data_IF_788244811475
#
_entry.id   IF_788244811475
#
_cell.length_a   1.000
_cell.length_b   1.000
_cell.length_c   1.000
_cell.angle_alpha   90.00
_cell.angle_beta   90.00
_cell.angle_gamma   90.00
#
_symmetry.space_group_name_H-M   'P 1'
#
loop_
_entity.id
_entity.type
_entity.pdbx_description
1 polymer ?
#
# COMPACT_ATOMS: atom_id res chain seq x y z
N UNK A 1 18.82 -27.43 -0.55
CA UNK A 1 17.81 -26.69 -1.58
C UNK A 1 16.77 -26.18 -0.74
N UNK A 2 16.59 -25.08 -0.73
CA UNK A 2 15.53 -24.20 0.41
C UNK A 2 14.51 -24.00 -0.47
N UNK A 3 13.60 -25.00 0.13
CA UNK A 3 12.05 -24.70 -0.25
C UNK A 3 11.01 -23.64 0.78
N UNK A 4 11.26 -22.78 -0.46
CA UNK A 4 10.14 -21.47 0.31
C UNK A 4 8.70 -21.83 -0.53
N UNK A 5 7.82 -21.71 0.39
CA UNK A 5 6.62 -22.04 -0.09
C UNK A 5 5.71 -20.93 -0.18
N UNK A 6 5.26 -20.39 -1.50
CA UNK A 6 4.24 -19.44 -1.73
C UNK A 6 2.81 -19.33 -1.66
N UNK A 7 2.09 -18.78 -1.39
CA UNK A 7 0.41 -18.82 -1.32
C UNK A 7 0.23 -17.69 -2.06
N UNK A 8 -0.29 -17.73 -3.50
CA UNK A 8 -1.04 -17.06 -4.00
C UNK A 8 -2.81 -16.97 -3.90
N UNK A 9 -3.24 -16.09 -3.68
CA UNK A 9 -4.52 -16.40 -3.62
C UNK A 9 -5.34 -15.72 -4.68
N UNK A 10 -5.96 -16.43 -5.47
CA UNK A 10 -6.48 -15.88 -7.07
C UNK A 10 -7.82 -15.77 -6.96
N UNK A 11 -8.38 -14.67 -6.77
CA UNK A 11 -9.87 -14.02 -6.96
C UNK A 11 -10.18 -13.70 -8.21
N UNK A 12 -11.04 -14.63 -8.68
CA UNK A 12 -10.90 -15.12 -10.46
C UNK A 12 -12.75 -13.41 -10.49
N UNK A 13 -12.12 -13.09 -11.35
CA UNK A 13 -13.09 -12.00 -11.55
C UNK A 13 -13.51 -12.60 -13.21
N UNK A 14 -14.25 -12.56 -13.88
CA UNK A 14 -15.30 -13.22 -14.97
C UNK A 14 -14.47 -11.65 -16.12
N UNK A 15 -13.48 -12.57 -17.26
CA UNK A 15 -13.47 -11.96 -18.06
C UNK A 15 -14.36 -11.54 -18.79
N UNK A 16 -14.53 -10.22 -18.63
CA UNK A 16 -14.95 -9.77 -20.08
C UNK A 16 -14.09 -9.02 -20.35
N UNK A 17 -14.07 -8.89 -21.84
CA UNK A 17 -13.13 -8.45 -23.01
C UNK A 17 -12.64 -7.17 -22.97
N UNK A 18 -11.72 -6.70 -22.09
CA UNK A 18 -11.27 -5.48 -22.65
C UNK A 18 -9.42 -5.48 -22.57
N UNK A 19 -8.80 -5.58 -23.30
CA UNK A 19 -7.46 -5.66 -23.25
C UNK A 19 -6.92 -4.32 -22.63
N UNK A 20 -6.29 -4.53 -21.50
CA UNK A 20 -6.05 -3.53 -20.39
C UNK A 20 -4.73 -3.36 -20.74
N UNK A 21 -4.27 -3.83 -21.17
CA UNK A 21 -2.59 -3.47 -21.20
C UNK A 21 -2.59 -3.60 -23.21
N UNK A 22 -2.29 -2.52 -23.65
CA UNK A 22 -2.07 -2.62 -25.28
C UNK A 22 -0.84 -2.08 -25.46
N UNK A 23 0.00 -1.80 -24.39
CA UNK A 23 1.16 -1.64 -24.86
C UNK A 23 1.68 -0.39 -25.41
N UNK A 24 0.55 0.34 -25.73
CA UNK A 24 0.51 1.64 -26.76
C UNK A 24 1.31 2.64 -25.45
N UNK A 25 1.83 2.40 -24.87
CA UNK A 25 2.40 3.54 -23.39
C UNK A 25 3.95 3.30 -23.81
N UNK A 26 4.51 2.27 -24.21
CA UNK A 26 5.68 1.51 -23.89
C UNK A 26 6.83 2.67 -24.73
N UNK A 27 6.93 3.51 -25.55
CA UNK A 27 7.39 4.25 -25.69
C UNK A 27 7.68 5.89 -25.40
N UNK A 28 6.82 5.65 -24.47
CA UNK A 28 7.06 6.89 -23.57
C UNK A 28 5.72 7.86 -23.72
N UNK A 29 4.83 7.36 -24.82
CA UNK A 29 3.83 8.47 -25.02
C UNK A 29 2.63 8.18 -24.59
N UNK A 30 1.64 8.80 -24.46
CA UNK A 30 0.53 8.52 -24.07
C UNK A 30 -0.70 8.97 -24.71
N UNK A 31 -2.15 9.48 -24.43
CA UNK A 31 -3.00 10.53 -25.04
C UNK A 31 -3.65 10.96 -23.92
N UNK A 32 -4.03 12.26 -24.01
CA UNK A 32 -5.09 12.65 -23.13
C UNK A 32 -6.73 12.71 -24.21
N UNK A 33 -7.89 12.95 -23.64
CA UNK A 33 -9.10 12.81 -24.61
C UNK A 33 -8.66 13.63 -25.94
N UNK A 34 -7.97 14.45 -26.15
CA UNK A 34 -8.10 15.62 -27.07
C UNK A 34 -6.77 15.55 -28.01
N UNK A 35 -5.55 15.40 -27.06
CA UNK A 35 -4.15 15.34 -27.62
C UNK A 35 -3.91 13.87 -27.35
N UNK A 36 -3.22 13.46 -28.69
CA UNK A 36 -2.79 12.19 -29.00
C UNK A 36 -1.22 12.54 -29.32
N UNK A 37 -0.55 11.46 -28.71
CA UNK A 37 0.78 11.56 -28.92
C UNK A 37 1.41 12.40 -27.56
N UNK A 38 0.85 12.35 -27.01
CA UNK A 38 1.34 13.79 -25.54
C UNK A 38 2.74 12.66 -25.12
N UNK A 39 4.03 13.02 -24.90
CA UNK A 39 5.06 12.48 -23.36
C UNK A 39 4.18 12.25 -22.46
N UNK A 40 4.67 10.95 -21.85
CA UNK A 40 4.50 10.74 -20.44
C UNK A 40 5.30 12.27 -19.26
N UNK A 41 6.61 12.75 -19.78
CA UNK A 41 6.82 13.26 -19.27
C UNK A 41 6.58 14.98 -19.03
N UNK A 42 4.98 15.05 -20.14
CA UNK A 42 4.32 16.51 -20.55
C UNK A 42 3.65 16.85 -19.24
N UNK A 43 4.02 18.04 -18.44
CA UNK A 43 3.17 18.67 -17.12
C UNK A 43 2.03 18.24 -17.08
N UNK A 44 1.12 17.98 -17.48
CA UNK A 44 -0.48 17.38 -17.70
C UNK A 44 -0.17 15.86 -17.18
N UNK A 45 0.39 15.41 -17.74
CA UNK A 45 0.74 13.51 -17.55
C UNK A 45 1.28 13.92 -15.78
N UNK A 46 1.97 14.71 -15.63
CA UNK A 46 2.28 14.55 -14.44
C UNK A 46 1.59 14.79 -13.15
N UNK A 47 0.80 15.96 -14.00
CA UNK A 47 -0.13 16.72 -12.76
C UNK A 47 -1.05 15.41 -12.61
N UNK A 48 -1.57 15.12 -13.45
CA UNK A 48 -2.90 13.97 -13.42
C UNK A 48 -1.64 12.69 -12.29
N UNK A 49 -0.99 12.20 -12.71
CA UNK A 49 -0.34 11.19 -12.03
C UNK A 49 -0.19 11.39 -10.36
N UNK A 50 0.13 12.55 -9.72
CA UNK A 50 0.68 13.09 -8.67
C UNK A 50 -1.04 13.66 -8.03
N UNK A 51 -2.08 13.80 -8.66
CA UNK A 51 -3.13 13.64 -8.02
C UNK A 51 -3.79 12.33 -8.20
N UNK A 52 -3.61 11.32 -8.91
CA UNK A 52 -3.98 9.55 -8.49
C UNK A 52 -3.27 9.49 -7.29
N UNK A 53 -1.69 10.02 -7.02
CA UNK A 53 -0.59 9.48 -6.09
C UNK A 53 -2.10 9.82 -4.59
N UNK A 54 -2.59 11.57 -4.55
CA UNK A 54 -2.84 11.68 -3.88
C UNK A 54 -4.37 11.15 -3.70
N UNK A 55 -5.15 10.95 -4.24
CA UNK A 55 -6.48 9.93 -4.60
C UNK A 55 -5.94 8.76 -3.38
N UNK A 56 -4.94 8.33 -4.16
CA UNK A 56 -4.73 6.83 -3.03
C UNK A 56 -3.92 7.08 -1.75
N UNK A 57 -3.66 8.10 -1.30
CA UNK A 57 -2.86 8.68 0.48
C UNK A 57 -4.29 9.19 0.98
N UNK A 58 -5.30 9.73 0.69
CA UNK A 58 -6.58 10.16 0.66
C UNK A 58 -7.12 9.17 1.50
N UNK A 59 -7.29 8.12 0.00
CA UNK A 59 -7.72 6.77 0.79
C UNK A 59 -7.27 5.92 1.56
N UNK A 60 -6.32 5.82 1.72
CA UNK A 60 -5.03 5.08 3.18
C UNK A 60 -5.39 5.75 4.43
N UNK A 61 -6.02 7.46 4.50
CA UNK A 61 -6.08 7.89 5.38
C UNK A 61 -7.77 7.59 5.94
N UNK A 62 -8.46 7.54 4.78
CA UNK A 62 -10.39 7.59 4.89
C UNK A 62 -10.07 6.12 5.26
N UNK A 63 -9.23 4.80 5.09
CA UNK A 63 -9.82 3.52 5.53
C UNK A 63 -9.53 3.42 7.04
N UNK A 64 -8.41 4.10 7.42
CA UNK A 64 -8.03 4.29 9.26
C UNK A 64 -8.72 5.22 9.76
N UNK A 65 -9.76 6.42 9.29
CA UNK A 65 -10.70 7.45 9.75
C UNK A 65 -11.75 5.90 10.33
N UNK A 66 -11.88 6.55 12.23
CA UNK A 66 -13.38 5.97 12.67
C UNK A 66 -14.50 6.46 12.54
N UNK A 67 -14.43 8.13 12.07
CA UNK A 67 -15.35 8.98 11.92
C UNK A 67 -16.04 8.96 10.85
N UNK A 68 -17.26 8.63 10.74
CA UNK A 68 -18.49 8.33 9.36
C UNK A 68 -18.23 10.08 8.79
N UNK A 69 -18.20 11.03 9.57
CA UNK A 69 -17.88 12.09 9.12
C UNK A 69 -16.84 12.34 8.02
N UNK A 70 -15.69 11.95 9.10
CA UNK A 70 -14.44 12.16 8.61
C UNK A 70 -14.31 11.35 6.66
N UNK A 71 -14.83 10.30 7.02
CA UNK A 71 -15.01 9.28 6.21
C UNK A 71 -15.81 9.96 4.44
N UNK A 72 -16.90 10.43 5.07
CA UNK A 72 -17.49 11.21 4.14
C UNK A 72 -16.92 12.44 2.67
N UNK A 73 -16.34 12.88 3.98
CA UNK A 73 -15.35 14.16 3.70
C UNK A 73 -14.00 14.06 2.99
N UNK A 74 -13.68 13.37 2.74
CA UNK A 74 -12.12 12.38 2.23
C UNK A 74 -13.00 11.92 1.11
N UNK A 75 -13.84 11.12 1.46
CA UNK A 75 -14.48 10.61 -0.34
C UNK A 75 -14.71 11.69 -1.21
N UNK A 76 -15.51 12.85 -0.37
CA UNK A 76 -15.68 14.20 -1.59
C UNK A 76 -14.61 14.76 -2.23
N UNK A 77 -13.59 14.92 -1.35
CA UNK A 77 -12.06 15.42 -1.84
C UNK A 77 -11.75 14.75 -3.15
N UNK A 78 -11.57 12.94 -2.97
CA UNK A 78 -11.51 11.67 -3.76
C UNK A 78 -12.24 11.72 -4.99
N UNK A 79 -13.56 12.32 -4.99
CA UNK A 79 -14.19 12.59 -6.54
C UNK A 79 -14.10 13.89 -6.58
N UNK A 80 -13.66 15.03 -6.28
CA UNK A 80 -13.20 16.25 -6.88
C UNK A 80 -11.75 16.11 -7.39
N UNK A 81 -11.30 15.68 -6.73
CA UNK A 81 -9.73 15.25 -7.45
C UNK A 81 -9.77 14.25 -8.97
N UNK A 82 -11.02 13.48 -8.97
CA UNK A 82 -10.98 13.06 -10.22
C UNK A 82 -11.87 13.57 -11.44
N UNK A 83 -12.33 14.57 -10.72
CA UNK A 83 -13.36 15.74 -11.72
C UNK A 83 -11.86 16.95 -11.99
N UNK A 84 -10.71 16.65 -10.98
CA UNK A 84 -9.57 17.45 -11.20
C UNK A 84 -8.89 17.00 -12.61
N UNK A 85 -8.34 15.64 -12.58
CA UNK A 85 -7.81 14.35 -13.58
C UNK A 85 -8.97 15.08 -14.74
N UNK A 86 -9.95 15.01 -14.71
CA UNK A 86 -10.92 15.02 -15.94
C UNK A 86 -10.74 16.41 -16.41
N UNK A 87 -10.78 17.44 -16.23
CA UNK A 87 -10.87 18.67 -16.30
C UNK A 87 -9.33 19.24 -17.02
N UNK A 88 -8.12 18.15 -16.72
CA UNK A 88 -6.62 18.25 -17.26
C UNK A 88 -7.19 17.53 -18.92
N UNK A 89 -7.85 16.32 -18.76
CA UNK A 89 -8.24 15.21 -20.11
C UNK A 89 -8.72 15.98 -20.82
N UNK A 90 -10.09 16.86 -20.50
CA UNK A 90 -10.87 17.48 -21.28
C UNK A 90 -11.70 18.73 -20.34
N UNK A 91 -10.48 19.98 -20.97
CA UNK A 91 -10.95 21.09 -20.57
C UNK A 91 -12.17 22.09 -20.96
N UNK A 92 -12.56 21.76 -22.49
CA UNK A 92 -13.86 22.06 -22.96
C UNK A 92 -15.24 21.43 -22.24
N UNK A 93 -15.07 20.29 -21.50
CA UNK A 93 -16.18 19.61 -20.86
C UNK A 93 -16.73 20.38 -20.04
N UNK A 94 -18.32 20.51 -20.02
CA UNK A 94 -18.92 21.63 -18.95
C UNK A 94 -19.08 20.98 -18.03
N UNK A 95 -18.99 19.81 -17.26
CA UNK A 95 -19.00 19.13 -16.25
C UNK A 95 -17.81 18.83 -15.45
N UNK A 96 -16.72 18.86 -16.17
CA UNK A 96 -15.26 18.73 -15.63
C UNK A 96 -14.89 20.37 -14.54
N UNK A 97 -15.55 20.64 -13.45
CA UNK A 97 -14.78 21.96 -13.16
C UNK A 97 -15.51 21.87 -11.44
N UNK A 98 -14.55 22.42 -11.14
CA UNK A 98 -14.89 22.56 -8.97
C UNK A 98 -15.40 23.36 -9.57
N UNK A 99 -16.52 23.36 -8.67
CA UNK A 99 -17.30 24.82 -8.39
C UNK A 99 -16.73 26.04 -7.29
N UNK A 100 -17.26 26.98 -7.31
CA UNK A 100 -16.68 27.78 -5.95
C UNK A 100 -17.41 27.20 -4.66
N UNK A 101 -18.44 26.60 -5.04
CA UNK A 101 -18.72 25.93 -3.25
C UNK A 101 -18.36 24.59 -2.93
N UNK A 102 -17.72 24.15 -3.77
CA UNK A 102 -16.55 23.27 -2.90
C UNK A 102 -15.60 23.73 -2.88
N UNK A 103 -15.25 25.12 -3.30
CA UNK A 103 -13.79 25.96 -2.62
C UNK A 103 -14.17 26.50 -0.87
N UNK A 104 -15.47 26.67 -0.99
CA UNK A 104 -16.09 27.60 -0.06
C UNK A 104 -16.41 26.66 1.15
N UNK A 105 -16.76 25.36 0.84
CA UNK A 105 -17.12 24.05 1.63
C UNK A 105 -15.60 23.72 2.51
N UNK A 106 -14.74 23.55 1.46
CA UNK A 106 -13.55 22.96 2.36
C UNK A 106 -12.46 24.13 3.01
N UNK A 107 -12.81 24.97 2.90
CA UNK A 107 -12.19 26.46 3.19
C UNK A 107 -13.01 26.33 4.93
N UNK A 108 -14.24 26.03 4.89
CA UNK A 108 -15.32 26.17 5.89
C UNK A 108 -14.61 25.18 6.82
N UNK A 109 -14.67 23.56 6.52
CA UNK A 109 -13.96 22.98 6.89
C UNK A 109 -12.82 22.50 7.80
N UNK A 110 -12.10 23.39 7.18
CA UNK A 110 -10.80 24.02 7.33
C UNK A 110 -10.41 24.96 8.67
N UNK A 111 -11.18 25.83 8.70
CA UNK A 111 -11.73 26.54 9.49
C UNK A 111 -12.47 26.30 10.68
N UNK A 112 -13.05 25.53 10.63
CA UNK A 112 -13.49 24.11 11.79
C UNK A 112 -12.34 23.53 12.85
N UNK A 113 -11.55 22.88 11.60
CA UNK A 113 -10.52 22.05 12.19
C UNK A 113 -9.42 23.20 13.43
N UNK A 114 -8.94 24.48 12.47
CA UNK A 114 -8.19 25.00 12.96
C UNK A 114 -8.74 25.93 14.26
N UNK A 115 -9.75 25.66 14.40
CA UNK A 115 -10.74 26.24 15.72
C UNK A 115 -10.72 24.98 16.95
N UNK A 116 -10.57 23.99 16.89
CA UNK A 116 -10.47 23.04 17.19
C UNK A 116 -9.46 22.34 18.10
N UNK A 117 -8.11 23.14 18.13
CA UNK A 117 -6.99 22.64 18.49
C UNK A 117 -6.43 24.13 18.58
N UNK A 118 -5.51 24.22 19.94
CA UNK A 118 -4.71 25.23 20.46
C UNK A 118 -3.64 25.59 19.09
N UNK A 119 -3.32 26.73 18.81
CA UNK A 119 -2.29 26.93 18.59
C UNK A 119 -0.82 26.87 18.78
N UNK A 120 -0.19 26.13 18.21
CA UNK A 120 1.59 26.11 18.91
C UNK A 120 2.17 27.68 18.44
N UNK A 121 3.71 28.04 19.59
CA UNK A 121 4.13 28.46 18.77
C UNK A 121 5.23 28.39 17.72
N UNK A 122 5.49 27.27 17.24
CA UNK A 122 6.57 26.44 16.77
C UNK A 122 5.38 25.43 15.74
N UNK A 123 5.67 25.47 14.59
CA UNK A 123 5.39 24.41 13.83
C UNK A 123 5.51 22.90 14.27
N UNK A 124 4.48 21.78 14.82
CA UNK A 124 5.05 20.52 14.97
C UNK A 124 5.42 19.76 14.12
N UNK A 125 6.58 19.05 14.26
CA UNK A 125 7.36 17.96 13.59
C UNK A 125 5.77 16.92 13.27
N UNK A 126 6.39 16.58 11.97
CA UNK A 126 4.97 15.29 11.33
C UNK A 126 5.53 14.04 12.29
N UNK A 127 4.08 13.59 12.42
CA UNK A 127 4.68 11.81 13.71
C UNK A 127 4.06 11.93 15.14
N UNK A 128 2.86 13.20 15.59
CA UNK A 128 2.99 12.85 16.65
C UNK A 128 1.94 11.58 16.94
N UNK A 129 1.16 11.29 15.82
CA UNK A 129 0.68 9.67 15.68
C UNK A 129 0.55 8.97 14.70
N UNK A 130 0.49 7.88 14.46
CA UNK A 130 0.34 6.96 13.39
C UNK A 130 -0.35 7.98 11.94
N UNK A 131 -1.53 8.12 12.60
CA UNK A 131 -2.97 8.60 12.05
C UNK A 131 -2.28 10.12 11.38
N UNK A 132 -1.81 10.73 12.69
CA UNK A 132 -1.73 12.00 11.64
C UNK A 132 -0.42 11.99 10.67
N UNK A 133 0.41 11.35 10.85
CA UNK A 133 1.05 10.95 10.29
C UNK A 133 1.22 10.74 8.62
N UNK A 134 0.15 9.71 8.60
CA UNK A 134 -0.29 9.12 7.08
C UNK A 134 -1.48 10.51 6.45
N UNK A 135 -1.83 11.33 7.62
CA UNK A 135 -2.27 12.58 6.86
C UNK A 135 -1.15 13.77 6.64
N UNK A 136 -0.54 13.66 7.01
CA UNK A 136 1.16 14.98 6.58
C UNK A 136 1.82 14.43 5.51
N UNK A 137 1.82 12.65 5.26
CA UNK A 137 2.18 12.23 4.27
C UNK A 137 1.09 12.40 2.62
N UNK A 138 -0.01 12.32 3.15
CA UNK A 138 -1.48 12.67 1.78
C UNK A 138 -1.16 14.34 1.89
N UNK A 139 -0.77 14.91 2.75
CA UNK A 139 -0.50 16.82 2.51
C UNK A 139 0.53 16.92 1.80
N UNK A 140 1.97 16.10 1.82
CA UNK A 140 2.89 16.29 0.89
C UNK A 140 2.86 16.13 -0.38
N UNK A 141 2.05 14.92 -0.68
CA UNK A 141 1.77 14.67 -2.04
C UNK A 141 0.73 15.80 -2.27
N UNK A 142 -0.12 16.31 -1.95
CA UNK A 142 -1.48 17.71 -2.38
C UNK A 142 -0.39 18.72 -2.70
N UNK A 143 0.50 18.90 -2.03
CA UNK A 143 1.71 20.17 -2.55
C UNK A 143 2.71 19.61 -3.60
N UNK A 144 2.87 18.89 -4.12
CA UNK A 144 3.28 18.29 -5.40
C UNK A 144 2.75 18.31 -6.33
N UNK A 145 1.46 17.96 -6.13
CA UNK A 145 -0.02 18.12 -7.07
C UNK A 145 -0.25 18.93 -7.59
N UNK A 146 -0.05 19.95 -6.41
CA UNK A 146 0.04 21.49 -6.79
C UNK A 146 0.86 22.17 -7.42
N UNK A 147 1.95 21.89 -7.26
CA UNK A 147 3.12 22.41 -8.70
C UNK A 147 3.11 21.77 -9.80
N UNK A 148 3.23 21.04 -9.79
CA UNK A 148 2.70 20.19 -11.50
C UNK A 148 1.08 20.52 -11.79
N UNK A 149 0.47 20.42 -11.51
CA UNK A 149 -0.63 21.30 -11.56
C UNK A 149 -1.09 23.08 -12.37
N UNK A 150 0.01 23.72 -10.87
CA UNK A 150 0.67 25.06 -11.47
C UNK A 150 1.31 25.21 -12.62
N UNK A 151 2.24 24.44 -13.11
CA UNK A 151 3.18 24.24 -13.94
C UNK A 151 1.94 24.15 -15.69
N UNK A 152 1.51 22.52 -15.36
CA UNK A 152 0.13 22.47 -16.90
C UNK A 152 -0.37 23.57 -16.88
N UNK A 153 -1.00 24.35 -15.49
CA UNK A 153 -2.40 25.44 -15.96
C UNK A 153 -1.24 26.68 -16.30
N UNK A 154 -0.04 27.05 -16.25
CA UNK A 154 1.04 27.95 -17.05
C UNK A 154 0.65 27.54 -18.36
N UNK A 155 0.99 26.56 -18.93
CA UNK A 155 1.33 26.20 -19.89
C UNK A 155 0.37 26.24 -20.63
N UNK A 156 -1.07 25.40 -20.79
CA UNK A 156 -2.41 24.95 -21.38
C UNK A 156 -3.82 25.70 -20.81
N UNK A 157 -3.41 26.86 -19.50
CA UNK A 157 -4.47 27.27 -18.92
C UNK A 157 -5.40 26.10 -18.23
N UNK A 158 -5.65 26.73 -17.41
CA UNK A 158 -6.69 26.21 -15.61
C UNK A 158 -7.58 27.35 -15.46
N UNK A 159 -8.72 26.29 -14.85
CA UNK A 159 -9.66 26.54 -13.95
C UNK A 159 -8.97 27.58 -12.50
N UNK A 160 -9.53 28.80 -12.10
CA UNK A 160 -9.18 29.53 -10.81
C UNK A 160 -9.63 28.63 -9.69
N UNK A 161 -10.84 28.00 -9.97
CA UNK A 161 -11.51 27.43 -8.61
C UNK A 161 -11.03 25.91 -8.30
N UNK A 162 -10.19 25.37 -9.73
CA UNK A 162 -9.53 24.13 -9.39
C UNK A 162 -8.50 24.27 -8.92
N UNK A 163 -7.45 25.48 -8.85
CA UNK A 163 -5.92 25.88 -8.25
C UNK A 163 -6.61 26.05 -6.95
N UNK A 164 -8.01 27.18 -7.03
CA UNK A 164 -7.48 27.22 -5.51
C UNK A 164 -8.28 26.11 -4.53
N UNK A 165 -9.03 24.78 -4.76
CA UNK A 165 -9.20 23.55 -4.17
C UNK A 165 -8.23 23.27 -3.75
N UNK A 166 -7.16 23.04 -5.27
CA UNK A 166 -5.62 21.90 -5.13
C UNK A 166 -5.36 22.61 -3.60
N UNK A 167 -5.17 24.20 -3.75
CA UNK A 167 -4.33 24.76 -2.16
C UNK A 167 -5.04 24.61 -0.97
N UNK A 168 -6.60 25.00 -0.99
CA UNK A 168 -7.38 24.20 0.29
C UNK A 168 -7.42 22.93 0.65
N UNK A 169 -7.05 21.86 -0.21
CA UNK A 169 -6.22 20.44 0.18
C UNK A 169 -5.48 20.64 0.82
N UNK A 170 -4.27 21.20 0.48
CA UNK A 170 -3.32 21.28 1.37
C UNK A 170 -3.27 22.05 2.74
N UNK A 171 -4.26 22.81 2.81
CA UNK A 171 -4.35 23.61 4.31
C UNK A 171 -5.45 22.73 5.29
N UNK A 172 -6.46 21.95 4.70
CA UNK A 172 -7.13 21.20 5.32
C UNK A 172 -6.43 19.86 5.60
N UNK A 173 -5.26 19.24 4.92
CA UNK A 173 -4.85 17.91 5.50
C UNK A 173 -3.82 18.62 6.51
N UNK A 174 -3.22 20.19 6.21
CA UNK A 174 -2.51 20.34 7.78
C UNK A 174 -3.53 20.27 8.75
N UNK A 175 -4.39 21.16 8.50
CA UNK A 175 -5.48 21.02 9.90
C UNK A 175 -5.78 20.06 10.15
N UNK A 176 -6.21 18.99 9.70
CA UNK A 176 -6.70 17.45 10.17
C UNK A 176 -5.62 17.14 10.87
N UNK A 177 -4.46 16.36 10.43
CA UNK A 177 -3.35 16.52 10.88
C UNK A 177 -2.49 16.85 12.37
N UNK A 178 -3.21 18.09 12.44
CA UNK A 178 -2.65 18.60 14.03
C UNK A 178 -4.05 18.66 14.85
N UNK A 179 -5.33 18.45 14.31
CA UNK A 179 -6.31 18.22 14.91
C UNK A 179 -6.09 16.52 15.72
N UNK A 180 -5.56 15.79 14.57
CA UNK A 180 -5.56 13.92 15.09
C UNK A 180 -4.53 14.20 15.90
N UNK A 181 -3.17 14.64 16.27
CA UNK A 181 -2.14 14.96 16.98
C UNK A 181 -2.61 15.40 18.39
N UNK A 182 -3.69 16.66 18.40
CA UNK A 182 -3.90 17.02 19.47
C UNK A 182 -5.24 15.81 19.85
N UNK A 183 -6.10 15.67 19.54
CA UNK A 183 -7.18 14.11 19.90
C UNK A 183 -6.07 13.46 20.21
N UNK A 184 -5.23 12.57 19.90
CA UNK A 184 -4.27 11.67 20.45
C UNK A 184 -3.55 12.06 21.65
N UNK A 185 -3.29 12.88 21.60
CA UNK A 185 -2.29 13.39 23.02
C UNK A 185 -3.20 13.85 24.25
N UNK A 186 -4.94 13.66 23.98
CA UNK A 186 -5.80 13.52 25.28
C UNK A 186 -6.26 12.22 25.71
N UNK A 187 -5.47 11.28 24.77
CA UNK A 187 -5.80 9.64 25.15
C UNK A 187 -5.45 9.42 26.05
N UNK A 188 -5.70 8.64 27.28
CA UNK A 188 -5.36 8.21 28.33
C UNK A 188 -3.74 7.55 28.03
N UNK A 189 -2.56 7.62 27.90
CA UNK A 189 -1.39 7.26 27.83
C UNK A 189 -1.80 5.66 28.56
N UNK A 190 -1.85 4.67 27.63
CA UNK A 190 -1.85 3.42 27.60
C UNK A 190 -0.26 2.57 28.56
N UNK A 191 0.10 2.49 29.97
CA UNK A 191 1.39 2.90 30.01
C UNK A 191 1.86 1.66 29.17
N UNK A 192 2.93 1.80 28.31
CA UNK A 192 3.77 0.76 27.58
C UNK A 192 4.48 -0.11 28.44
N UNK A 193 4.28 -1.01 28.71
CA UNK A 193 4.44 -2.35 29.60
C UNK A 193 6.54 -1.88 29.12
N UNK A 194 7.24 -1.69 29.88
CA UNK A 194 8.52 -0.98 29.89
C UNK A 194 9.29 -3.07 29.47
N UNK A 195 10.28 -2.66 28.66
CA UNK A 195 10.69 -4.07 28.16
C UNK A 195 11.03 -4.21 29.55
N UNK A 196 10.38 -5.64 30.13
CA UNK A 196 11.14 -6.20 31.24
C UNK A 196 12.64 -6.61 31.11
N UNK A 197 13.57 -5.81 30.85
CA UNK A 197 15.23 -6.70 31.38
C UNK A 197 14.86 -7.31 32.75
N UNK A 198 14.93 -8.91 32.07
CA UNK A 198 14.75 -9.59 33.14
C UNK A 198 16.04 -9.93 33.34
N UNK A 199 16.98 -9.91 34.01
CA UNK A 199 18.24 -10.32 33.81
C UNK A 199 17.78 -11.71 34.80
N UNK A 200 17.18 -13.17 33.90
CA UNK A 200 17.36 -14.03 34.31
C UNK A 200 18.43 -15.19 34.45
N UNK A 201 18.72 -15.56 35.38
CA UNK A 201 19.96 -16.45 35.30
C UNK A 201 18.93 -17.68 36.18
N UNK A 202 18.31 -18.07 35.54
CA UNK A 202 17.27 -19.18 36.32
C UNK A 202 16.61 -20.15 35.25
N UNK A 203 16.53 -21.28 35.33
CA UNK A 203 15.93 -21.83 33.83
C UNK A 203 14.97 -22.64 34.73
N UNK A 204 13.42 -22.15 34.67
CA UNK A 204 12.28 -23.09 35.46
C UNK A 204 12.21 -24.10 34.90
N UNK A 205 12.01 -25.65 35.32
CA UNK A 205 12.09 -26.84 35.11
C UNK A 205 10.80 -27.17 33.92
N UNK A 206 11.39 -27.58 33.22
CA UNK A 206 10.48 -28.50 31.77
C UNK A 206 9.03 -29.42 32.55
N UNK A 207 8.25 -28.83 32.53
CA UNK A 207 6.78 -29.14 32.54
C UNK A 207 6.34 -30.20 31.24
N UNK A 208 6.65 -31.53 30.94
CA UNK A 208 6.26 -32.39 30.12
C UNK A 208 4.78 -32.37 30.07
N UNK A 209 4.38 -32.01 28.64
CA UNK A 209 2.89 -32.68 28.51
C UNK A 209 3.09 -33.29 27.35
N UNK A 210 3.33 -34.35 27.17
CA UNK A 210 3.13 -35.34 26.64
C UNK A 210 1.20 -36.06 25.87
N UNK A 211 1.51 -34.91 24.58
CA UNK A 211 0.67 -36.11 23.90
C UNK A 211 1.42 -35.94 22.65
N UNK A 212 1.66 -37.27 22.15
CA UNK A 212 1.99 -37.90 21.57
C UNK A 212 1.14 -37.92 20.17
N UNK A 213 1.21 -37.11 18.98
CA UNK A 213 0.14 -36.90 18.15
C UNK A 213 0.76 -37.89 17.04
N UNK A 214 0.43 -38.67 16.53
CA UNK A 214 1.28 -39.35 15.79
C UNK A 214 1.62 -38.85 14.46
N UNK A 215 3.20 -38.78 14.08
CA UNK A 215 3.86 -38.67 12.49
C UNK A 215 3.25 -39.25 11.58
N UNK A 216 1.67 -39.10 11.21
CA UNK A 216 1.27 -39.28 10.03
C UNK A 216 2.38 -38.44 9.28
N UNK A 217 2.89 -38.46 8.27
CA UNK A 217 3.29 -37.87 6.96
C UNK A 217 2.67 -36.95 6.54
N UNK A 218 2.81 -35.43 7.38
CA UNK A 218 2.90 -34.28 6.64
C UNK A 218 3.72 -34.52 4.97
N UNK A 219 2.71 -34.64 4.08
CA UNK A 219 3.44 -33.94 2.90
C UNK A 219 3.15 -32.60 2.90
N UNK A 220 3.84 -32.40 2.07
CA UNK A 220 4.03 -30.49 1.48
C UNK A 220 2.64 -30.85 0.62
N UNK A 221 2.06 -31.39 0.14
CA UNK A 221 0.67 -31.98 -0.37
C UNK A 221 -0.93 -30.96 0.46
N UNK A 222 -0.65 -32.43 2.12
CA UNK A 222 -1.62 -31.94 2.79
C UNK A 222 -1.12 -30.33 3.36
N UNK A 223 0.08 -29.66 3.69
CA UNK A 223 -0.19 -28.76 4.21
C UNK A 223 -0.41 -27.12 3.59
N UNK A 224 -0.32 -27.64 2.13
CA UNK A 224 -0.35 -26.31 0.86
C UNK A 224 -2.28 -26.61 0.83
N UNK A 225 -2.80 -27.96 0.82
CA UNK A 225 -4.40 -28.28 0.49
C UNK A 225 -4.81 -27.48 2.02
N UNK A 226 -4.73 -27.81 3.17
CA UNK A 226 -4.94 -27.04 4.24
C UNK A 226 -4.64 -25.51 3.99
N UNK A 227 -4.14 -24.71 3.53
CA UNK A 227 -3.48 -23.46 3.57
C UNK A 227 -4.72 -23.22 2.33
N UNK A 228 -4.70 -23.58 1.24
CA UNK A 228 -5.48 -23.48 -0.12
C UNK A 228 -6.59 -23.22 0.66
N UNK A 229 -7.34 -24.10 1.13
CA UNK A 229 -8.81 -24.27 2.36
C UNK A 229 -9.41 -23.27 2.55
N UNK A 230 -8.38 -22.60 3.41
CA UNK A 230 -8.59 -21.44 4.54
C UNK A 230 -8.23 -20.40 3.85
N UNK A 231 -7.66 -19.98 3.06
CA UNK A 231 -7.62 -18.70 2.27
C UNK A 231 -8.48 -18.42 1.08
N UNK A 232 -9.09 -19.69 0.59
CA UNK A 232 -10.15 -19.21 -0.69
C UNK A 232 -11.28 -19.03 0.30
N UNK A 233 -11.59 -19.00 1.87
CA UNK A 233 -12.92 -18.52 2.25
C UNK A 233 -12.16 -16.73 2.80
N UNK A 234 -11.27 -16.47 2.67
CA UNK A 234 -10.51 -15.19 3.10
C UNK A 234 -10.14 -14.21 1.72
N UNK A 235 -10.88 -13.03 2.27
CA UNK A 235 -10.90 -11.99 0.97
C UNK A 235 -9.11 -10.95 1.50
N UNK A 236 -9.00 -11.41 2.63
CA UNK A 236 -7.25 -10.58 3.12
C UNK A 236 -6.54 -11.56 3.81
N UNK A 237 -5.29 -11.50 4.04
CA UNK A 237 -4.15 -11.73 4.65
C UNK A 237 -4.62 -11.31 6.23
N UNK A 238 -4.40 -11.13 6.83
CA UNK A 238 -4.47 -10.84 8.22
C UNK A 238 -3.17 -11.33 9.14
N UNK A 239 -2.65 -10.32 9.70
CA UNK A 239 -1.25 -10.62 10.51
C UNK A 239 -1.64 -11.98 11.13
N UNK A 240 -2.73 -12.79 11.79
CA UNK A 240 -2.66 -13.55 12.25
C UNK A 240 -2.70 -14.71 12.16
N UNK A 241 -3.68 -14.95 10.47
CA UNK A 241 -3.20 -15.93 9.24
C UNK A 241 -1.79 -15.97 9.16
N UNK A 242 -0.85 -14.88 8.94
CA UNK A 242 1.03 -14.83 8.66
C UNK A 242 1.31 -15.97 9.40
N UNK A 243 0.61 -15.22 10.98
CA UNK A 243 1.58 -16.12 12.19
C UNK A 243 1.62 -17.30 12.00
N UNK A 244 0.42 -18.02 12.00
CA UNK A 244 0.11 -19.53 11.68
C UNK A 244 0.51 -20.01 10.55
N UNK A 245 0.87 -19.34 9.55
CA UNK A 245 1.39 -19.86 8.38
C UNK A 245 2.67 -19.79 8.59
N UNK A 246 3.73 -19.12 9.06
CA UNK A 246 5.09 -19.40 9.51
C UNK A 246 5.75 -20.13 10.48
N UNK A 247 4.64 -20.05 11.45
CA UNK A 247 5.06 -21.07 12.61
C UNK A 247 5.10 -22.67 11.86
N UNK A 248 3.84 -23.00 10.96
CA UNK A 248 4.21 -24.04 10.43
C UNK A 248 5.00 -24.30 9.57
N UNK A 249 5.87 -23.09 8.58
CA UNK A 249 6.51 -23.46 7.76
C UNK A 249 8.11 -23.36 8.69
N UNK A 250 7.78 -23.14 9.85
CA UNK A 250 9.23 -23.32 10.85
C UNK A 250 9.57 -24.51 11.16
N UNK A 251 8.38 -25.38 11.87
CA UNK A 251 7.99 -26.26 11.97
C UNK A 251 8.27 -27.22 11.22
N UNK A 252 7.81 -27.47 9.94
CA UNK A 252 8.59 -28.24 9.35
C UNK A 252 10.31 -27.61 8.98
N UNK A 253 10.65 -26.61 8.50
CA UNK A 253 11.97 -26.66 8.32
C UNK A 253 12.58 -27.20 9.17
N UNK A 254 12.54 -26.97 10.25
CA UNK A 254 12.93 -27.57 11.60
C UNK A 254 13.11 -29.19 11.72
N UNK A 255 12.05 -29.53 10.91
CA UNK A 255 11.89 -31.21 10.92
C UNK A 255 12.57 -31.91 10.02
N UNK A 256 12.92 -30.89 9.05
CA UNK A 256 14.23 -31.35 8.38
C UNK A 256 15.57 -30.87 7.99
N UNK A 257 15.68 -30.05 9.55
CA UNK A 257 17.10 -29.85 9.52
C UNK A 257 17.70 -28.45 8.84
N UNK A 258 16.58 -27.81 8.66
CA UNK A 258 16.95 -26.68 7.47
C UNK A 258 16.70 -25.31 8.58
N UNK A 259 17.27 -24.10 7.75
CA UNK A 259 17.06 -22.93 8.56
C UNK A 259 16.60 -21.92 7.68
N UNK A 260 15.22 -21.26 7.66
CA UNK A 260 14.63 -20.67 6.81
C UNK A 260 14.51 -19.24 6.87
N UNK A 261 14.24 -18.43 5.59
CA UNK A 261 13.13 -17.29 5.70
C UNK A 261 11.87 -16.93 5.66
N UNK A 262 11.05 -16.75 6.27
CA UNK A 262 9.82 -16.88 5.81
C UNK A 262 9.03 -15.80 5.42
N UNK A 263 8.70 -14.97 4.47
CA UNK A 263 8.08 -13.84 4.14
C UNK A 263 6.06 -14.53 3.72
N UNK A 264 5.33 -13.60 4.50
CA UNK A 264 3.67 -13.73 3.79
C UNK A 264 3.94 -12.11 3.69
N UNK A 265 3.34 -12.20 2.14
CA UNK A 265 2.76 -10.87 1.79
C UNK A 265 0.90 -11.26 1.60
N UNK A 266 0.43 -10.07 1.73
CA UNK A 266 -0.47 -9.25 1.02
C UNK A 266 -1.13 -9.81 -0.16
N UNK A 267 -2.43 -9.21 -0.75
CA UNK A 267 -2.80 -9.54 -2.67
C UNK A 267 -2.11 -8.02 -3.31
N UNK A 268 -1.97 -7.16 -2.21
CA UNK A 268 -1.04 -6.03 -2.58
C UNK A 268 0.21 -6.01 -3.19
N UNK A 269 0.75 -7.19 -2.41
CA UNK A 269 2.35 -7.45 -3.21
C UNK A 269 3.43 -7.31 -1.85
N UNK A 270 2.33 -6.12 -0.35
CA UNK A 270 3.32 -5.87 0.64
C UNK A 270 3.50 -7.20 1.92
N UNK A 271 4.67 -6.69 2.60
CA UNK A 271 4.79 -7.65 3.13
C UNK A 271 3.86 -7.49 4.42
N UNK A 272 3.06 -8.92 4.95
CA UNK A 272 2.30 -8.78 6.15
C UNK A 272 2.88 -9.35 7.64
N UNK A 273 3.95 -10.35 6.88
CA UNK A 273 4.93 -10.92 8.30
C UNK A 273 6.02 -11.45 7.54
N UNK A 274 7.05 -10.99 8.14
CA UNK A 274 8.20 -11.68 7.48
C UNK A 274 9.33 -11.92 8.80
N UNK A 275 9.63 -13.72 8.85
CA UNK A 275 10.25 -14.16 10.14
C UNK A 275 11.64 -14.49 9.54
N UNK A 276 12.69 -14.67 10.22
CA UNK A 276 13.98 -15.37 10.30
C UNK A 276 14.67 -16.05 11.35
N UNK A 277 14.55 -17.66 10.99
CA UNK A 277 15.15 -18.62 11.58
C UNK A 277 16.61 -18.17 12.24
N UNK A 278 16.66 -18.31 13.27
CA UNK A 278 18.53 -18.39 13.89
C UNK A 278 19.05 -19.29 13.19
N UNK A 279 20.16 -18.50 12.58
CA UNK A 279 21.12 -19.40 11.22
C UNK A 279 20.81 -19.68 10.11
N UNK A 280 20.13 -18.69 9.56
CA UNK A 280 19.80 -18.79 8.09
C UNK A 280 20.78 -17.16 7.91
N UNK A 281 20.57 -17.81 6.30
CA UNK A 281 21.81 -16.84 5.48
C UNK A 281 20.99 -15.40 5.65
N UNK A 282 22.05 -14.67 5.38
CA UNK A 282 21.93 -12.94 5.68
C UNK A 282 21.05 -12.60 4.08
N UNK A 283 21.32 -13.05 3.37
CA UNK A 283 20.60 -13.19 1.60
C UNK A 283 19.51 -13.32 1.70
N UNK A 284 19.02 -14.39 2.72
CA UNK A 284 17.57 -14.93 2.32
C UNK A 284 16.64 -13.87 3.16
N UNK A 285 16.77 -12.74 3.42
CA UNK A 285 15.69 -11.75 4.23
C UNK A 285 15.35 -11.10 2.79
N UNK A 286 16.26 -10.72 1.98
CA UNK A 286 15.83 -10.31 0.87
C UNK A 286 15.29 -11.09 -0.19
N UNK A 287 15.85 -12.06 -0.10
CA UNK A 287 15.46 -13.61 -1.67
C UNK A 287 14.15 -13.30 -0.88
N UNK A 288 14.01 -14.01 0.45
CA UNK A 288 12.13 -14.38 0.92
C UNK A 288 11.26 -13.61 0.52
N UNK A 289 11.44 -11.67 0.86
CA UNK A 289 10.57 -10.64 0.49
C UNK A 289 10.29 -10.62 -0.59
N UNK A 290 11.05 -10.35 -1.53
CA UNK A 290 11.10 -10.22 -3.58
C UNK A 290 10.89 -11.21 -4.24
N UNK A 291 10.82 -13.07 -3.24
CA UNK A 291 10.09 -13.68 -3.85
C UNK A 291 8.43 -13.59 -3.32
N UNK A 292 8.15 -13.40 -2.16
CA UNK A 292 6.48 -13.18 -1.93
C UNK A 292 6.02 -12.50 -3.16
N UNK A 293 6.80 -11.27 -3.11
CA UNK A 293 6.64 -9.84 -4.01
C UNK A 293 6.37 -10.65 -5.36
N UNK A 294 7.40 -11.13 -6.28
CA UNK A 294 7.00 -11.86 -7.23
C UNK A 294 5.93 -12.71 -7.29
N UNK A 295 5.31 -13.59 -6.58
CA UNK A 295 4.65 -14.51 -6.58
C UNK A 295 3.07 -14.29 -6.83
N UNK A 296 3.20 -12.81 -5.97
CA UNK A 296 1.99 -11.87 -5.94
C UNK A 296 1.40 -11.60 -7.23
N UNK A 297 2.55 -10.70 -7.94
CA UNK A 297 2.64 -10.08 -8.64
C UNK A 297 2.15 -10.69 -10.11
N UNK A 298 2.79 -12.15 -10.20
CA UNK A 298 2.59 -13.02 -11.55
C UNK A 298 1.50 -13.95 -11.40
N UNK A 299 1.00 -14.31 -10.24
CA UNK A 299 0.44 -14.89 -9.83
C UNK A 299 0.21 -16.34 -9.65
N UNK A 300 1.74 -16.82 -9.96
CA UNK A 300 2.66 -18.04 -9.99
C UNK A 300 3.37 -18.21 -9.12
N UNK A 301 3.82 -19.15 -8.59
CA UNK A 301 4.97 -19.72 -7.99
C UNK A 301 6.45 -19.61 -9.06
N UNK A 302 7.38 -19.11 -7.92
CA UNK A 302 8.46 -18.35 -8.53
C UNK A 302 9.26 -19.65 -9.14
N UNK A 303 8.74 -20.65 -8.69
CA UNK A 303 9.32 -22.36 -9.25
C UNK A 303 8.96 -22.36 -10.80
N UNK A 304 7.62 -21.79 -11.21
CA UNK A 304 7.07 -21.84 -12.19
C UNK A 304 7.30 -20.64 -13.35
N UNK A 305 7.31 -20.08 -13.07
CA UNK A 305 7.78 -18.39 -13.63
C UNK A 305 9.35 -18.58 -13.49
N UNK A 306 10.19 -19.41 -13.29
CA UNK A 306 11.35 -19.73 -13.57
C UNK A 306 12.06 -20.33 -14.50
N UNK A 307 11.17 -21.71 -15.02
CA UNK A 307 10.95 -21.96 -16.23
C UNK A 307 10.27 -21.09 -16.98
N UNK A 308 9.69 -20.45 -16.85
CA UNK A 308 9.00 -19.38 -18.00
C UNK A 308 9.86 -18.25 -18.43
N UNK A 309 10.72 -18.03 -17.88
CA UNK A 309 11.46 -16.47 -18.34
C UNK A 309 12.97 -17.10 -18.68
N UNK A 310 13.12 -18.75 -18.89
CA UNK A 310 14.38 -19.14 -19.86
C UNK A 310 14.42 -18.55 -21.28
N UNK A 311 15.37 -18.62 -22.20
CA UNK A 311 15.88 -17.99 -23.55
C UNK A 311 14.58 -18.55 -24.26
N UNK A 312 13.91 -18.31 -24.77
CA UNK A 312 12.85 -18.78 -26.00
C UNK A 312 11.75 -19.01 -25.08
N UNK A 313 10.82 -18.77 -24.25
CA UNK A 313 10.20 -19.08 -22.91
C UNK A 313 9.17 -17.70 -23.30
N UNK A 314 8.00 -17.59 -22.90
CA UNK A 314 6.97 -16.67 -22.71
C UNK A 314 7.44 -15.78 -22.39
N UNK A 315 8.15 -15.81 -20.95
CA UNK A 315 8.67 -14.80 -20.11
C UNK A 315 9.93 -14.28 -20.11
N UNK A 316 10.92 -14.85 -21.08
CA UNK A 316 12.25 -14.33 -21.43
C UNK A 316 12.30 -13.28 -21.32
N UNK A 317 12.77 -12.39 -20.61
CA UNK A 317 12.94 -10.95 -20.65
C UNK A 317 12.69 -10.15 -19.31
N UNK A 318 12.05 -11.05 -18.96
CA UNK A 318 11.14 -10.08 -17.31
C UNK A 318 11.52 -10.26 -16.21
N UNK A 319 12.95 -10.32 -16.18
CA UNK A 319 13.93 -10.32 -14.98
C UNK A 319 14.52 -9.15 -15.57
N UNK A 320 14.81 -8.31 -16.57
CA UNK A 320 15.09 -7.10 -17.66
C UNK A 320 14.27 -6.07 -17.05
N UNK A 321 13.17 -6.63 -17.12
CA UNK A 321 12.06 -5.37 -16.99
C UNK A 321 11.91 -4.91 -15.62
N UNK A 322 11.88 -5.68 -13.95
CA UNK A 322 12.02 -4.62 -12.53
C UNK A 322 12.99 -6.03 -11.96
N UNK A 323 14.36 -5.50 -12.79
CA UNK A 323 15.65 -6.50 -12.02
C UNK A 323 15.43 -6.41 -10.72
N UNK A 324 15.39 -5.19 -9.46
CA UNK A 324 15.66 -4.93 -8.18
C UNK A 324 14.26 -5.84 -7.28
N UNK A 325 12.92 -6.01 -8.07
CA UNK A 325 11.73 -6.55 -7.43
C UNK A 325 11.47 -7.85 -7.62
N UNK A 326 11.64 -8.46 -8.59
CA UNK A 326 11.80 -9.47 -9.35
C UNK A 326 12.57 -10.63 -9.13
N UNK A 327 12.51 -11.79 -8.43
CA UNK A 327 13.67 -13.18 -8.30
C UNK A 327 12.91 -14.38 -8.64
N UNK A 328 13.75 -14.91 -9.35
CA UNK A 328 12.93 -16.17 -9.67
C UNK A 328 13.44 -17.49 -8.87
#
# INVERSE_FOLDING_TARGET
DFTIIFIVINTMRKESDMEMFTGSGDRGMTSLKRDRNVSKADDRIQAIGEIEDLITHIGMVRLHADDVSLKADLEKIQRNLLVCIDSINDPYHKDNKISEEEVKLLTEKTAVLKGAYPMTAYEPLPGGCEASLRIDMARSVARRAERWLASSDKKYGGQPARKQYMNQIGDYLYALARYTDYVDSKKPVQPVAAPVISDSTAAPPAKAVNEKVPAAELTKEIVIQEVLKRIQTMDRVTLDIAKKLIEKIEGYATSVGKKAVVAVCGPDGNPVAVHVMDGAFLVSFDVAVKKAYTAVSVKMSTMELGKLVQPGQTFAGLEQIESDKLVF
#
